data_IF_702867900630
#
_entry.id   IF_702867900630
#
_cell.length_a   1.000
_cell.length_b   1.000
_cell.length_c   1.000
_cell.angle_alpha   90.00
_cell.angle_beta   90.00
_cell.angle_gamma   90.00
#
_symmetry.space_group_name_H-M   'P 1'
#
loop_
_entity.id
_entity.type
_entity.pdbx_description
1 polymer ?
#
# COMPACT_ATOMS: atom_id res chain seq x y z
N UNK A 1 -45.69 12.43 31.04
CA UNK A 1 -44.94 12.43 32.06
C UNK A 1 -42.94 12.96 31.04
N UNK A 2 -42.95 14.40 31.35
CA UNK A 2 -41.70 14.79 30.52
C UNK A 2 -39.86 13.94 31.01
N UNK A 3 -39.89 12.99 30.85
CA UNK A 3 -38.44 12.62 31.40
C UNK A 3 -37.45 13.21 30.78
N UNK A 4 -37.11 14.63 31.18
CA UNK A 4 -36.12 15.16 30.76
C UNK A 4 -34.44 14.92 31.29
N UNK A 5 -33.75 13.06 30.75
CA UNK A 5 -32.73 13.08 31.14
C UNK A 5 -31.51 14.21 31.10
N UNK A 6 -31.01 14.53 32.87
CA UNK A 6 -30.20 15.06 32.93
C UNK A 6 -28.52 14.11 32.60
N UNK A 7 -28.24 14.59 31.24
CA UNK A 7 -26.90 13.85 31.09
C UNK A 7 -25.90 14.24 32.14
N UNK A 8 -24.96 13.20 32.77
CA UNK A 8 -24.37 14.00 33.91
C UNK A 8 -22.75 15.05 33.11
N UNK A 9 -22.24 15.95 34.11
CA UNK A 9 -21.19 16.41 33.23
C UNK A 9 -20.03 15.70 33.24
N UNK A 10 -20.25 14.36 33.78
CA UNK A 10 -19.33 13.20 33.82
C UNK A 10 -19.48 12.37 32.38
N UNK A 11 -20.35 12.27 31.89
CA UNK A 11 -20.92 11.67 31.00
C UNK A 11 -20.34 12.30 29.66
N UNK A 12 -20.29 13.52 30.12
CA UNK A 12 -19.91 14.75 28.55
C UNK A 12 -18.90 14.66 28.53
N UNK A 13 -17.94 14.20 29.42
CA UNK A 13 -16.61 14.39 29.78
C UNK A 13 -15.81 13.30 29.44
N UNK A 14 -16.32 12.13 29.38
CA UNK A 14 -16.38 10.45 29.20
C UNK A 14 -16.19 10.29 27.50
N UNK A 15 -17.30 10.94 27.22
CA UNK A 15 -17.26 10.55 25.34
C UNK A 15 -16.54 11.80 25.13
N UNK A 16 -16.12 13.15 25.49
CA UNK A 16 -15.10 13.77 24.60
C UNK A 16 -13.66 13.73 24.50
N UNK A 17 -13.43 12.66 25.69
CA UNK A 17 -12.46 11.83 25.93
C UNK A 17 -12.20 10.97 24.87
N UNK A 18 -12.96 9.86 24.88
CA UNK A 18 -13.44 8.81 24.05
C UNK A 18 -13.16 9.29 22.49
N UNK A 19 -13.63 10.71 22.03
CA UNK A 19 -14.14 11.14 20.94
C UNK A 19 -12.23 11.41 20.54
N UNK A 20 -11.57 11.98 21.11
CA UNK A 20 -10.38 12.21 21.15
C UNK A 20 -9.43 11.06 20.96
N UNK A 21 -9.24 10.47 21.60
CA UNK A 21 -8.64 8.92 21.62
C UNK A 21 -9.03 8.10 20.39
N UNK A 22 -10.14 7.75 19.76
CA UNK A 22 -10.46 7.67 18.31
C UNK A 22 -10.71 8.00 17.63
N UNK A 23 -9.34 9.42 17.41
CA UNK A 23 -8.99 10.38 16.39
C UNK A 23 -7.29 9.56 16.05
N UNK A 24 -6.67 9.08 17.10
CA UNK A 24 -5.54 8.50 16.97
C UNK A 24 -5.07 7.54 15.83
N UNK A 25 -5.43 6.26 15.57
CA UNK A 25 -5.28 5.79 14.55
C UNK A 25 -5.14 5.86 13.19
N UNK A 26 -6.12 7.54 12.63
CA UNK A 26 -5.92 7.75 11.75
C UNK A 26 -4.33 8.50 10.99
N UNK A 27 -3.42 8.87 11.84
CA UNK A 27 -2.32 9.43 11.57
C UNK A 27 -1.37 8.61 11.80
N UNK A 28 -1.12 7.42 12.00
CA UNK A 28 0.16 6.75 12.14
C UNK A 28 0.16 6.07 10.98
N UNK A 29 -0.06 6.50 10.04
CA UNK A 29 -0.29 5.40 8.67
C UNK A 29 0.25 6.74 7.51
N UNK A 30 -0.04 8.04 7.75
CA UNK A 30 0.48 9.08 7.28
C UNK A 30 2.19 9.43 7.21
N UNK A 31 3.13 8.53 5.86
CA UNK A 31 4.22 8.82 5.76
C UNK A 31 4.43 7.80 5.14
N UNK A 32 4.10 6.25 5.02
CA UNK A 32 4.61 5.08 4.28
C UNK A 32 3.81 5.34 2.91
N UNK A 33 2.65 6.15 2.68
CA UNK A 33 2.14 6.01 1.29
C UNK A 33 3.07 6.99 0.98
N UNK A 34 3.60 7.72 1.13
CA UNK A 34 4.33 8.95 0.32
C UNK A 34 5.72 8.44 -0.27
N UNK A 35 6.50 7.49 0.31
CA UNK A 35 7.84 7.23 -0.32
C UNK A 35 8.05 5.35 0.02
N UNK A 36 7.99 4.67 -1.17
CA UNK A 36 8.27 3.39 -2.01
C UNK A 36 7.03 2.77 -1.45
N UNK A 37 5.77 2.89 -1.57
CA UNK A 37 4.45 2.79 -2.16
C UNK A 37 4.33 2.42 -3.52
N UNK A 38 3.20 1.76 -3.62
CA UNK A 38 2.73 1.72 -5.55
C UNK A 38 2.02 3.14 -5.07
N UNK A 39 1.30 3.67 -4.07
CA UNK A 39 0.16 4.77 -3.89
C UNK A 39 0.68 5.98 -4.37
N UNK A 40 2.25 6.29 -5.34
CA UNK A 40 2.27 7.78 -5.65
C UNK A 40 1.70 7.82 -7.10
N UNK A 41 1.72 9.30 -7.48
CA UNK A 41 1.23 8.97 -9.29
C UNK A 41 1.91 7.90 -10.03
N UNK A 42 2.73 7.51 -9.75
CA UNK A 42 3.69 6.21 -10.77
C UNK A 42 3.83 5.24 -9.94
N UNK A 43 4.30 4.28 -10.16
CA UNK A 43 4.47 2.59 -9.36
C UNK A 43 5.98 2.84 -9.34
N UNK A 44 6.42 4.03 -8.66
CA UNK A 44 7.72 3.40 -7.49
C UNK A 44 8.89 3.50 -8.20
N UNK A 45 9.16 4.09 -9.61
CA UNK A 45 10.01 3.57 -10.27
C UNK A 45 9.80 1.89 -10.89
N UNK A 46 9.33 1.71 -10.72
CA UNK A 46 8.70 0.62 -11.61
C UNK A 46 7.88 1.00 -12.97
N UNK A 47 8.91 0.08 -14.16
CA UNK A 47 7.88 0.66 -15.60
C UNK A 47 7.90 -1.19 -15.99
N UNK A 48 7.07 -1.17 -17.40
CA UNK A 48 6.88 -2.31 -18.34
C UNK A 48 8.20 -2.62 -18.39
N UNK A 49 8.85 -3.82 -18.28
CA UNK A 49 10.58 -4.68 -18.82
C UNK A 49 9.85 -5.39 -19.76
N UNK A 50 8.63 -6.28 -19.65
CA UNK A 50 8.54 -6.86 -20.86
C UNK A 50 7.18 -7.66 -21.16
N UNK A 51 5.77 -7.35 -22.18
CA UNK A 51 4.75 -7.55 -22.01
C UNK A 51 4.37 -8.16 -23.52
N UNK A 52 4.70 -9.38 -23.31
CA UNK A 52 4.87 -10.42 -24.84
C UNK A 52 3.18 -10.76 -24.80
N UNK A 53 2.60 -11.09 -26.54
CA UNK A 53 1.39 -11.90 -26.16
C UNK A 53 0.70 -12.32 -25.48
N UNK A 54 -0.29 -12.42 -24.92
CA UNK A 54 -0.91 -12.92 -23.87
C UNK A 54 -0.30 -12.42 -22.44
N UNK A 55 0.28 -11.96 -22.74
CA UNK A 55 0.25 -10.70 -21.19
C UNK A 55 -0.19 -9.38 -21.16
N UNK A 56 -0.30 -9.35 -20.16
CA UNK A 56 -1.03 -7.81 -19.76
C UNK A 56 -0.60 -7.38 -18.42
N UNK A 57 0.41 -6.23 -18.56
CA UNK A 57 0.98 -5.66 -16.88
C UNK A 57 -0.31 -4.67 -16.92
N UNK A 58 -0.55 -4.70 -15.56
CA UNK A 58 -1.38 -3.76 -14.89
C UNK A 58 -0.87 -2.81 -14.25
N UNK A 59 -0.56 -1.42 -13.25
CA UNK A 59 -0.67 -1.04 -12.03
C UNK A 59 -1.84 -1.10 -11.50
N UNK A 60 -2.50 -2.50 -10.67
CA UNK A 60 -3.76 -2.68 -10.50
C UNK A 60 -4.32 -2.05 -8.73
N UNK A 61 -5.60 -1.70 -9.10
CA UNK A 61 -6.34 -0.95 -7.46
C UNK A 61 -7.27 -2.14 -7.33
N UNK A 62 -7.26 -3.65 -7.51
CA UNK A 62 -8.60 -4.83 -7.23
C UNK A 62 -7.71 -5.83 -6.17
N UNK A 63 -6.49 -5.64 -6.12
CA UNK A 63 -5.68 -7.09 -5.23
C UNK A 63 -4.54 -5.94 -5.02
N UNK A 64 -4.17 -5.83 -3.60
CA UNK A 64 -3.21 -5.27 -3.18
C UNK A 64 -2.86 -5.84 -1.83
N UNK A 65 -1.87 -6.23 -0.86
CA UNK A 65 -1.53 -6.43 0.13
C UNK A 65 -1.90 -5.65 1.31
N UNK A 66 -2.04 -4.01 0.76
CA UNK A 66 -2.11 -2.94 1.46
C UNK A 66 -2.15 -2.18 0.50
N UNK A 67 -3.15 -0.67 0.84
CA UNK A 67 -3.27 0.87 0.90
C UNK A 67 -3.36 0.76 -0.82
N UNK A 68 -4.00 -0.19 -1.26
CA UNK A 68 -5.13 -0.06 -2.63
C UNK A 68 -4.03 -0.15 -4.27
N UNK A 69 -2.90 -0.50 -4.51
CA UNK A 69 -2.25 -0.49 -5.46
C UNK A 69 -1.62 -1.85 -5.31
N UNK A 70 -1.12 -2.30 -6.61
CA UNK A 70 0.02 -3.09 -6.91
C UNK A 70 0.51 -3.26 -8.30
N UNK A 71 1.63 -4.55 -8.37
CA UNK A 71 2.38 -4.60 -9.75
C UNK A 71 1.30 -5.73 -10.26
N UNK A 72 0.71 -5.94 -11.04
CA UNK A 72 -0.32 -6.78 -11.52
C UNK A 72 0.50 -7.83 -12.86
N UNK A 73 0.32 -8.88 -12.70
CA UNK A 73 0.97 -9.68 -14.39
C UNK A 73 -0.44 -11.03 -14.47
N UNK A 74 -1.06 -10.15 -15.44
CA UNK A 74 -2.02 -11.21 -15.99
C UNK A 74 -1.62 -11.92 -17.41
N UNK A 75 -1.24 -13.69 -17.44
CA UNK A 75 -0.62 -13.54 -18.25
C UNK A 75 -0.84 -15.46 -18.69
N UNK A 76 -1.56 -15.62 -20.07
CA UNK A 76 -1.62 -16.74 -21.03
C UNK A 76 -0.35 -17.53 -21.15
N UNK A 77 -1.02 -19.25 -21.57
CA UNK A 77 0.26 -20.34 -20.94
C UNK A 77 1.10 -19.46 -22.32
N UNK A 78 2.01 -18.87 -21.89
CA UNK A 78 3.31 -18.54 -23.27
C UNK A 78 4.37 -18.72 -22.56
N UNK A 79 5.49 -19.34 -23.04
CA UNK A 79 7.13 -19.56 -22.62
C UNK A 79 7.40 -18.20 -22.60
N UNK A 80 6.96 -17.05 -23.04
CA UNK A 80 7.93 -15.56 -23.56
C UNK A 80 7.66 -15.14 -21.32
N UNK A 81 8.87 -14.32 -21.21
CA UNK A 81 8.11 -13.74 -20.02
C UNK A 81 8.10 -12.39 -19.99
N UNK A 82 6.93 -12.07 -18.87
CA UNK A 82 6.01 -10.67 -18.44
C UNK A 82 7.04 -10.65 -17.08
N UNK A 83 7.28 -9.11 -17.24
CA UNK A 83 7.93 -8.90 -16.82
C UNK A 83 7.92 -7.05 -15.66
N UNK A 84 7.85 -6.91 -14.83
CA UNK A 84 7.83 -5.20 -14.19
C UNK A 84 9.28 -5.34 -14.04
N UNK A 85 10.03 -3.82 -14.02
CA UNK A 85 11.70 -3.60 -13.96
C UNK A 85 11.42 -2.68 -13.39
N UNK A 86 12.75 -2.39 -12.63
CA UNK A 86 13.15 -0.90 -12.08
C UNK A 86 14.39 -0.81 -11.71
N UNK A 87 14.96 0.46 -12.56
CA UNK A 87 16.55 1.10 -12.73
C UNK A 87 16.84 1.54 -11.47
N UNK A 88 16.18 1.45 -10.39
CA UNK A 88 16.34 2.36 -9.29
C UNK A 88 15.10 2.63 -8.14
N UNK A 89 14.80 1.33 -8.01
CA UNK A 89 13.57 1.46 -6.91
C UNK A 89 13.50 1.89 -5.49
N UNK A 90 15.23 1.84 -5.21
CA UNK A 90 16.08 2.20 -4.13
C UNK A 90 16.22 3.97 -4.07
N UNK A 91 16.03 4.12 -5.10
CA UNK A 91 16.29 6.11 -4.55
C UNK A 91 15.12 6.29 -3.67
N UNK A 92 13.95 5.87 -3.94
CA UNK A 92 13.06 6.55 -3.08
C UNK A 92 13.24 6.58 -1.31
N UNK A 93 14.25 5.60 -1.42
CA UNK A 93 14.64 5.24 -0.02
C UNK A 93 16.28 6.37 0.80
N UNK A 94 16.78 6.36 -0.68
CA UNK A 94 18.23 6.78 -0.27
C UNK A 94 18.71 7.90 0.53
N UNK A 95 17.10 9.31 0.57
CA UNK A 95 17.80 9.80 1.19
C UNK A 95 17.34 9.63 2.89
N UNK A 96 17.06 8.75 3.08
CA UNK A 96 16.71 7.70 4.41
C UNK A 96 17.53 7.19 4.59
N UNK A 97 18.66 6.43 3.69
CA UNK A 97 19.45 5.23 4.05
C UNK A 97 20.99 5.62 3.81
N UNK A 98 21.52 5.86 4.38
CA UNK A 98 23.02 6.40 4.65
C UNK A 98 23.66 5.17 4.13
N UNK A 99 25.14 5.84 3.17
CA UNK A 99 26.05 5.17 2.48
C UNK A 99 26.69 4.19 3.76
N UNK A 100 27.66 2.83 2.85
CA UNK A 100 27.93 1.70 3.64
C UNK A 100 26.69 0.73 5.18
N UNK A 101 25.57 1.34 4.61
CA UNK A 101 24.11 0.60 5.68
C UNK A 101 23.75 -0.80 4.48
N UNK A 102 23.82 -1.59 5.20
CA UNK A 102 23.16 -2.88 4.48
C UNK A 102 21.78 -2.17 4.61
N UNK A 103 20.72 -2.66 3.10
CA UNK A 103 19.45 -2.55 3.04
C UNK A 103 18.98 -4.17 2.87
N UNK A 104 17.86 -4.33 3.83
CA UNK A 104 17.20 -5.68 4.08
C UNK A 104 15.76 -5.07 3.16
N UNK A 105 15.99 -6.28 2.18
CA UNK A 105 14.52 -6.24 1.24
C UNK A 105 13.60 -7.23 0.89
N UNK A 106 12.30 -7.02 1.24
CA UNK A 106 11.31 -7.80 1.21
C UNK A 106 10.42 -7.54 0.05
N UNK A 107 9.57 -8.30 -0.72
CA UNK A 107 8.12 -8.23 -1.54
C UNK A 107 6.93 -9.31 -0.65
N UNK A 108 6.09 -8.36 -1.24
CA UNK A 108 4.57 -9.58 -0.95
C UNK A 108 4.10 -9.93 -2.14
N UNK A 109 3.93 -10.91 -2.55
CA UNK A 109 3.53 -11.53 -3.80
C UNK A 109 2.03 -12.73 -3.43
N UNK A 110 1.62 -12.35 -4.38
CA UNK A 110 0.44 -13.49 -4.43
C UNK A 110 -0.06 -13.88 -6.37
N UNK A 111 -0.07 -15.25 -5.94
CA UNK A 111 -0.49 -15.66 -7.29
C UNK A 111 -1.61 -16.88 -7.32
N UNK A 112 -2.18 -16.74 -8.30
CA UNK A 112 -3.46 -17.36 -8.90
C UNK A 112 -4.01 -18.41 -10.19
N UNK A 113 -4.09 -19.20 -10.36
CA UNK A 113 -4.40 -20.10 -11.27
C UNK A 113 -3.09 -20.67 -11.82
N UNK A 114 -2.26 -20.57 -11.41
CA UNK A 114 -0.58 -21.09 -12.09
C UNK A 114 -0.86 -22.65 -11.34
N UNK A 115 -0.33 -23.86 -12.96
CA UNK A 115 -0.26 -25.22 -13.03
C UNK A 115 -1.43 -25.40 -12.90
N UNK A 116 -2.50 -24.98 -13.25
CA UNK A 116 -4.03 -25.33 -13.49
C UNK A 116 -4.31 -25.92 -15.12
#
# INVERSE_FOLDING_TARGET
MKNNSKISRWWISLFSIILIVVQNPVQAQSGINEFGSFEQNLPSYWMKGAEPGGATLSWATDDSHSMGRSLKIEKSTTPEAAMWESENMVDLWSERHFKNVDIDMGMYYKTSGVNT
#
